data_IF_795331060098
#
_entry.id   IF_795331060098
#
_cell.length_a   1.000
_cell.length_b   1.000
_cell.length_c   1.000
_cell.angle_alpha   90.00
_cell.angle_beta   90.00
_cell.angle_gamma   90.00
#
_symmetry.space_group_name_H-M   'P 1'
#
loop_
_entity.id
_entity.type
_entity.pdbx_description
1 polymer ?
#
# COMPACT_ATOMS: atom_id res chain seq x y z
N UNK A 1 -22.18 14.13 -33.80
CA UNK A 1 -21.13 13.45 -34.48
C UNK A 1 -19.39 13.89 -33.63
N UNK A 2 -18.71 12.97 -32.67
CA UNK A 2 -18.11 12.95 -31.83
C UNK A 2 -16.91 12.23 -33.27
N UNK A 3 -16.07 12.74 -33.25
CA UNK A 3 -15.17 12.24 -34.15
C UNK A 3 -14.31 11.74 -33.05
N UNK A 4 -13.88 9.96 -33.42
CA UNK A 4 -12.96 9.29 -32.44
C UNK A 4 -11.75 10.04 -33.27
N UNK A 5 -11.01 10.22 -33.01
CA UNK A 5 -9.84 10.41 -33.01
C UNK A 5 -8.89 9.24 -32.77
N UNK A 6 -8.40 8.45 -33.82
CA UNK A 6 -7.54 7.43 -32.94
C UNK A 6 -6.72 7.71 -31.92
N UNK A 7 -6.44 7.13 -30.82
CA UNK A 7 -5.37 7.01 -30.16
C UNK A 7 -4.38 6.67 -30.25
N UNK A 8 -3.24 7.02 -30.86
CA UNK A 8 -2.47 6.19 -31.72
C UNK A 8 -1.48 5.54 -30.14
N UNK A 9 -1.71 3.97 -30.36
CA UNK A 9 -1.41 3.17 -29.35
C UNK A 9 0.07 3.11 -29.58
N UNK A 10 0.94 3.87 -28.65
CA UNK A 10 2.42 3.45 -29.31
C UNK A 10 2.83 2.15 -29.33
N UNK A 11 3.43 1.83 -30.14
CA UNK A 11 3.83 0.86 -30.35
C UNK A 11 5.22 0.53 -29.28
N UNK A 12 4.81 -0.64 -28.76
CA UNK A 12 6.23 -0.95 -27.62
C UNK A 12 7.38 -2.10 -28.55
N UNK A 13 8.41 -1.76 -28.36
CA UNK A 13 9.31 -2.26 -29.08
C UNK A 13 9.91 -3.86 -27.83
N UNK A 14 9.23 -4.78 -28.43
CA UNK A 14 9.31 -5.93 -27.43
C UNK A 14 10.68 -6.12 -27.46
N UNK A 15 11.73 -5.93 -28.63
CA UNK A 15 12.71 -6.35 -28.88
C UNK A 15 13.77 -6.21 -27.64
N UNK A 16 13.77 -4.63 -27.30
CA UNK A 16 14.53 -3.75 -26.34
C UNK A 16 14.00 -4.69 -25.14
N UNK A 17 12.70 -4.91 -24.90
CA UNK A 17 12.72 -5.06 -23.33
C UNK A 17 12.58 -7.35 -22.97
N UNK A 18 13.60 -7.27 -22.11
CA UNK A 18 13.94 -8.68 -21.85
C UNK A 18 13.13 -8.82 -20.55
N UNK A 19 12.75 -7.96 -19.80
CA UNK A 19 11.94 -8.63 -18.71
C UNK A 19 10.64 -9.12 -18.75
N UNK A 20 9.63 -10.14 -18.45
CA UNK A 20 9.03 -10.46 -17.59
C UNK A 20 8.11 -9.14 -17.16
N UNK A 21 6.53 -8.36 -18.45
CA UNK A 21 5.62 -7.76 -17.60
C UNK A 21 4.69 -8.24 -17.26
N UNK A 22 4.57 -8.64 -15.91
CA UNK A 22 3.41 -9.40 -15.39
C UNK A 22 2.36 -8.43 -14.69
N UNK A 23 1.12 -8.25 -15.16
CA UNK A 23 -0.33 -8.21 -15.00
C UNK A 23 -0.46 -7.52 -13.39
N UNK A 24 -0.53 -6.16 -12.78
CA UNK A 24 -0.23 -6.53 -11.72
C UNK A 24 -1.19 -6.52 -10.55
N UNK A 25 -2.73 -7.50 -11.59
CA UNK A 25 -4.23 -7.90 -10.74
C UNK A 25 -3.63 -9.52 -10.51
N UNK A 26 -3.28 -10.21 -11.70
CA UNK A 26 -3.68 -11.86 -12.12
C UNK A 26 -2.19 -12.54 -12.68
N UNK A 27 -1.22 -11.84 -12.56
CA UNK A 27 0.13 -11.94 -12.98
C UNK A 27 0.94 -12.32 -14.09
N UNK A 28 -1.06 -12.69 -15.00
CA UNK A 28 -0.35 -12.75 -16.87
C UNK A 28 0.64 -12.14 -17.22
N UNK A 29 1.53 -12.54 -18.01
CA UNK A 29 2.18 -12.33 -18.71
C UNK A 29 2.02 -11.18 -19.61
N UNK A 30 2.22 -9.88 -19.66
CA UNK A 30 1.46 -8.90 -20.59
C UNK A 30 2.43 -8.67 -21.74
N UNK A 31 3.72 -9.19 -21.90
CA UNK A 31 4.81 -8.98 -22.93
C UNK A 31 4.39 -9.87 -24.01
N UNK A 32 4.66 -8.71 -25.51
CA UNK A 32 4.20 -9.25 -26.58
C UNK A 32 2.90 -8.88 -27.11
N UNK A 33 1.91 -8.45 -25.97
CA UNK A 33 0.29 -7.95 -26.02
C UNK A 33 0.59 -6.53 -27.32
N UNK A 34 -0.05 -6.48 -27.98
CA UNK A 34 -0.57 -4.97 -29.07
C UNK A 34 -1.25 -3.64 -28.13
N UNK A 35 -1.93 -4.30 -27.65
CA UNK A 35 -2.54 -3.60 -26.44
C UNK A 35 -2.47 -3.65 -25.19
N UNK A 36 -2.42 -2.40 -24.16
CA UNK A 36 -2.27 -2.73 -22.95
C UNK A 36 -3.37 -3.01 -22.34
N UNK A 37 -4.02 -4.39 -22.43
CA UNK A 37 -5.08 -4.79 -21.83
C UNK A 37 -5.26 -6.16 -21.04
N UNK A 38 -5.10 -6.78 -20.09
CA UNK A 38 -4.85 -7.80 -19.81
C UNK A 38 -5.85 -9.36 -20.27
N UNK A 39 -5.21 -10.09 -20.85
CA UNK A 39 -6.24 -10.82 -21.98
C UNK A 39 -7.01 -11.91 -20.54
N UNK A 40 -6.90 -11.54 -19.32
CA UNK A 40 -7.40 -12.87 -18.74
C UNK A 40 -8.18 -11.95 -17.49
N UNK A 41 -7.88 -10.85 -17.19
CA UNK A 41 -8.54 -10.07 -15.72
C UNK A 41 -9.42 -9.18 -17.18
N UNK A 42 -9.60 -8.92 -17.71
CA UNK A 42 -9.70 -7.64 -18.90
C UNK A 42 -8.92 -6.11 -18.70
N UNK A 43 -8.62 -6.15 -17.32
CA UNK A 43 -7.76 -5.08 -17.15
C UNK A 43 -7.11 -3.69 -17.81
N UNK A 44 -7.21 -2.57 -18.07
CA UNK A 44 -6.56 -1.64 -18.76
C UNK A 44 -5.74 -0.73 -18.31
N UNK A 45 -4.18 -1.23 -19.25
CA UNK A 45 -3.30 -0.30 -18.63
C UNK A 45 -2.70 0.98 -19.49
N UNK A 46 -1.74 1.61 -18.94
CA UNK A 46 -0.98 2.48 -20.12
C UNK A 46 0.69 1.67 -20.14
N UNK A 47 1.06 1.50 -21.41
CA UNK A 47 1.94 0.83 -21.46
C UNK A 47 3.34 2.08 -20.99
N UNK A 48 3.15 3.27 -20.66
CA UNK A 48 3.93 3.90 -20.02
C UNK A 48 4.06 3.50 -18.59
N UNK A 49 3.14 3.71 -17.81
CA UNK A 49 2.76 3.11 -16.19
C UNK A 49 3.56 1.73 -16.11
N UNK A 50 3.45 0.78 -16.91
CA UNK A 50 3.78 -0.90 -16.51
C UNK A 50 5.14 -0.68 -16.57
N UNK A 51 5.79 0.18 -18.11
CA UNK A 51 7.67 0.16 -18.50
C UNK A 51 8.39 0.98 -17.60
N UNK A 52 7.58 2.05 -17.13
CA UNK A 52 8.39 2.35 -16.01
C UNK A 52 8.43 1.98 -14.56
N UNK A 53 9.64 1.31 -14.08
CA UNK A 53 9.64 0.95 -12.77
C UNK A 53 9.96 2.23 -11.34
N UNK A 54 9.87 3.57 -11.87
CA UNK A 54 9.15 3.92 -11.20
C UNK A 54 8.00 4.17 -10.23
N UNK A 55 7.21 4.06 -11.38
CA UNK A 55 5.82 4.06 -11.27
C UNK A 55 4.91 2.57 -11.08
N UNK A 56 5.65 1.42 -10.86
CA UNK A 56 5.26 0.34 -10.33
C UNK A 56 5.69 0.52 -8.47
N UNK A 57 6.52 1.22 -8.53
CA UNK A 57 6.77 1.70 -6.59
C UNK A 57 6.19 2.94 -6.18
N UNK A 58 5.35 2.58 -5.24
CA UNK A 58 4.87 3.95 -4.61
C UNK A 58 6.06 4.36 -3.74
N UNK A 59 6.07 6.20 -4.02
CA UNK A 59 7.33 6.56 -2.74
C UNK A 59 7.54 6.41 -1.65
N UNK A 60 6.51 6.20 -1.08
CA UNK A 60 6.44 5.94 0.60
C UNK A 60 5.91 4.61 0.79
N UNK A 61 5.22 4.00 0.16
CA UNK A 61 5.03 2.66 1.07
C UNK A 61 5.51 1.78 1.62
N UNK A 62 5.41 1.22 2.87
CA UNK A 62 6.00 0.16 3.26
C UNK A 62 6.51 -1.11 2.54
N UNK A 63 5.27 -1.31 1.77
CA UNK A 63 5.54 -2.53 1.21
C UNK A 63 6.89 -2.67 0.10
N UNK A 64 6.94 -1.05 -0.50
CA UNK A 64 7.60 -1.05 -1.23
C UNK A 64 9.34 -0.47 -1.01
N UNK A 65 9.16 -0.59 0.20
CA UNK A 65 10.44 0.04 0.60
C UNK A 65 11.20 -1.06 1.62
N UNK A 66 11.77 -1.90 1.04
CA UNK A 66 12.56 -2.66 2.41
C UNK A 66 13.78 -1.93 3.23
N UNK A 67 14.25 -1.06 2.46
CA UNK A 67 15.89 -0.83 2.94
C UNK A 67 15.37 0.76 3.39
N UNK A 68 14.40 1.15 3.83
CA UNK A 68 14.08 2.30 4.32
C UNK A 68 12.67 2.09 5.53
N UNK A 69 12.53 0.52 6.28
CA UNK A 69 11.64 -0.02 7.31
C UNK A 69 10.56 1.00 7.71
N UNK A 70 11.61 1.85 8.47
CA UNK A 70 11.14 2.83 9.86
C UNK A 70 10.33 3.97 8.93
N UNK A 71 11.15 4.81 8.09
CA UNK A 71 10.12 5.95 7.71
C UNK A 71 9.33 5.76 6.46
N UNK A 72 9.67 4.50 6.08
CA UNK A 72 8.18 3.97 5.00
C UNK A 72 7.11 3.82 6.00
N UNK A 73 7.36 2.95 7.58
CA UNK A 73 6.21 2.66 8.00
C UNK A 73 5.73 3.93 8.40
N UNK A 74 6.25 4.61 8.99
CA UNK A 74 5.77 5.82 9.53
C UNK A 74 5.02 7.17 8.43
N UNK A 75 5.77 7.35 7.33
CA UNK A 75 4.99 7.85 6.23
C UNK A 75 3.48 7.29 6.32
N UNK A 76 3.37 5.75 5.91
CA UNK A 76 2.27 4.76 5.49
C UNK A 76 1.48 5.01 6.51
N UNK A 77 1.79 5.15 7.55
CA UNK A 77 0.80 5.40 8.84
C UNK A 77 0.21 6.53 8.26
N UNK A 78 0.90 8.12 8.66
CA UNK A 78 0.54 9.34 8.55
C UNK A 78 -0.53 9.13 7.27
N UNK A 79 -0.34 8.62 6.28
CA UNK A 79 -1.00 8.43 4.94
C UNK A 79 -2.39 7.94 4.78
N UNK A 80 -2.38 6.93 5.98
CA UNK A 80 -3.80 6.56 6.48
C UNK A 80 -4.53 7.05 7.03
N UNK A 81 -4.00 8.12 7.57
CA UNK A 81 -4.68 9.21 8.74
C UNK A 81 -5.67 10.31 7.73
N UNK A 82 -5.42 10.42 6.43
CA UNK A 82 -5.60 10.82 5.31
C UNK A 82 -6.05 10.09 4.00
N UNK A 83 -7.57 9.35 4.49
CA UNK A 83 -8.03 8.05 3.39
C UNK A 83 -7.71 9.12 2.04
N UNK A 84 -8.45 10.20 2.09
CA UNK A 84 -9.04 10.72 0.67
C UNK A 84 -7.94 10.89 -0.22
N UNK A 85 -6.94 11.57 0.30
CA UNK A 85 -5.54 11.59 0.02
C UNK A 85 -4.84 10.59 -0.30
N UNK A 86 -4.34 9.70 0.33
CA UNK A 86 -3.78 8.28 0.44
C UNK A 86 -4.35 7.42 -0.26
N UNK A 87 -6.15 7.10 -1.17
CA UNK A 87 -6.59 6.78 -2.01
C UNK A 87 -6.62 7.12 -3.07
N UNK A 88 -6.13 8.78 -3.40
CA UNK A 88 -5.49 9.08 -5.11
C UNK A 88 -4.08 9.02 -4.71
N UNK A 89 -3.76 8.71 -4.11
CA UNK A 89 -1.97 7.89 -4.31
C UNK A 89 -1.52 7.06 -4.86
N UNK A 90 -2.61 5.85 -4.89
CA UNK A 90 -2.44 4.81 -5.25
C UNK A 90 -2.87 4.40 -6.40
N UNK A 91 -2.09 4.18 -7.62
CA UNK A 91 -2.17 3.48 -8.70
C UNK A 91 -2.28 2.22 -8.69
N UNK A 92 -3.23 1.61 -10.35
CA UNK A 92 -3.64 0.00 -10.11
C UNK A 92 -2.73 -0.65 -10.81
N UNK A 93 -1.66 0.32 -10.88
CA UNK A 93 -0.15 -0.42 -11.77
C UNK A 93 0.97 -1.16 -10.47
N UNK A 94 0.64 -0.41 -9.18
CA UNK A 94 1.39 -0.98 -7.78
C UNK A 94 1.17 -2.27 -7.00
N UNK A 95 2.12 -3.22 -7.80
CA UNK A 95 1.86 -4.36 -7.48
C UNK A 95 2.19 -4.38 -5.71
N UNK A 96 0.58 -5.17 -5.12
CA UNK A 96 1.16 -5.08 -3.86
C UNK A 96 2.00 -6.55 -3.08
N UNK A 97 2.55 -6.25 -2.44
CA UNK A 97 3.69 -7.33 -1.62
C UNK A 97 3.05 -7.65 -0.35
N UNK A 98 1.62 -8.81 -0.71
CA UNK A 98 1.05 -9.01 0.49
C UNK A 98 1.81 -9.64 1.61
N UNK A 99 2.84 -10.49 1.80
CA UNK A 99 3.76 -10.15 3.12
C UNK A 99 4.23 -9.48 3.79
N UNK A 100 4.67 -8.40 2.97
CA UNK A 100 4.81 -7.30 3.64
C UNK A 100 3.74 -6.56 4.41
N UNK A 101 2.68 -6.67 3.52
CA UNK A 101 1.34 -5.37 3.71
C UNK A 101 0.50 -6.54 5.37
N UNK A 102 1.12 -7.71 5.28
CA UNK A 102 0.84 -8.70 6.68
C UNK A 102 1.56 -8.36 7.72
N UNK A 103 3.04 -7.93 7.63
CA UNK A 103 3.99 -7.67 8.58
C UNK A 103 3.63 -6.22 9.17
N UNK A 104 2.92 -5.42 8.61
CA UNK A 104 2.78 -3.81 8.66
C UNK A 104 1.25 -4.13 9.23
N UNK A 105 0.61 -5.00 8.62
CA UNK A 105 -0.87 -5.43 9.60
C UNK A 105 -0.47 -5.61 11.07
N UNK A 106 0.48 -6.37 11.47
CA UNK A 106 0.86 -7.44 12.39
C UNK A 106 1.62 -6.06 13.00
N UNK A 107 2.50 -5.21 12.59
CA UNK A 107 3.11 -4.16 13.29
C UNK A 107 1.98 -3.30 14.36
N UNK A 108 0.81 -3.17 13.27
CA UNK A 108 0.04 -1.98 13.99
C UNK A 108 -0.60 -2.51 15.16
N UNK A 109 -1.13 -4.29 15.17
CA UNK A 109 -2.06 -4.76 15.66
C UNK A 109 -1.55 -4.89 17.57
N UNK A 110 0.11 -5.07 16.83
CA UNK A 110 0.91 -5.57 18.51
C UNK A 110 0.81 -3.53 19.06
N UNK A 111 1.10 -2.54 18.04
CA UNK A 111 1.08 -1.62 18.80
C UNK A 111 -0.41 -1.12 19.52
N UNK A 112 -1.32 -1.35 18.94
CA UNK A 112 -2.74 -0.78 19.01
C UNK A 112 -2.97 -1.85 20.83
N UNK A 113 -2.89 -3.25 20.29
CA UNK A 113 -2.47 -4.05 21.76
C UNK A 113 -1.72 -3.53 22.67
N UNK A 114 -0.76 -3.07 22.87
CA UNK A 114 0.62 -2.47 23.94
C UNK A 114 -0.36 -1.57 24.19
N UNK A 115 -0.65 -0.44 23.57
CA UNK A 115 -1.61 0.96 23.65
C UNK A 115 -2.87 0.79 24.73
N UNK A 116 -3.92 -0.44 24.49
CA UNK A 116 -4.77 -0.47 25.13
C UNK A 116 -4.54 -1.52 26.70
N UNK A 117 -3.41 -2.61 26.70
CA UNK A 117 -2.73 -2.50 27.89
C UNK A 117 -2.25 -2.05 28.73
N UNK A 118 -1.56 -0.70 28.38
CA UNK A 118 -0.83 0.23 28.71
C UNK A 118 -2.09 0.93 29.25
N UNK A 119 -2.61 1.31 28.87
CA UNK A 119 -4.13 2.36 28.98
C UNK A 119 -4.88 1.84 30.50
N UNK A 120 -5.05 0.34 30.27
CA UNK A 120 -5.92 -0.69 31.06
C UNK A 120 -4.71 -0.62 32.72
N UNK A 121 -3.78 -0.97 32.40
CA UNK A 121 -2.70 -1.24 33.33
C UNK A 121 -2.69 0.44 34.21
N UNK A 122 -2.85 1.80 33.86
CA UNK A 122 -2.88 2.99 34.25
C UNK A 122 -4.17 3.12 34.57
N UNK A 123 -5.18 2.67 34.79
CA UNK A 123 -6.73 2.54 35.38
C UNK A 123 -6.69 2.02 36.03
N UNK A 124 -6.48 0.96 36.19
CA UNK A 124 -6.29 -0.32 37.15
C UNK A 124 -5.57 0.39 38.36
N UNK A 125 -4.39 0.93 38.33
CA UNK A 125 -3.40 1.88 39.11
C UNK A 125 -4.21 3.01 40.06
N UNK A 126 -4.83 3.90 38.94
CA UNK A 126 -5.30 5.06 39.38
C UNK A 126 -6.46 4.64 40.54
N UNK A 127 -7.52 3.56 39.70
CA UNK A 127 -8.52 2.91 40.89
C UNK A 127 -8.02 2.55 42.23
N UNK A 128 -6.35 1.65 42.36
CA UNK A 128 -6.39 1.65 43.71
C UNK A 128 -6.01 2.61 44.38
N UNK A 129 -5.07 3.52 43.89
CA UNK A 129 -4.67 4.98 44.17
C UNK A 129 -5.78 5.87 45.38
N UNK A 130 -6.75 5.49 44.48
CA UNK A 130 -8.34 6.40 44.48
C UNK A 130 -8.70 5.52 46.02
N UNK A 131 -8.89 4.26 45.92
CA UNK A 131 -9.49 3.26 46.97
C UNK A 131 -8.30 3.45 47.78
N UNK A 132 -7.29 3.12 47.73
CA UNK A 132 -6.18 3.36 48.95
C UNK A 132 -6.27 5.00 50.14
N UNK A 133 -6.81 6.12 49.16
CA UNK A 133 -6.56 7.26 49.32
C UNK A 133 -7.98 7.54 50.16
N UNK A 134 -9.07 6.42 49.77
CA UNK A 134 -10.70 6.30 51.08
C UNK A 134 -9.98 5.65 51.97
N UNK A 135 -9.41 5.28 52.11
CA UNK A 135 -9.48 4.32 53.81
C UNK A 135 -8.23 5.09 54.08
N UNK A 136 -7.67 6.22 54.39
CA UNK A 136 -6.71 6.96 54.76
C UNK A 136 -6.80 8.56 55.56
N UNK A 137 -8.39 8.68 55.33
CA UNK A 137 -8.92 9.66 56.61
C UNK A 137 -9.26 9.22 57.60
N UNK A 138 -9.17 9.82 58.48
CA UNK A 138 -10.01 9.25 59.94
C UNK A 138 -11.34 10.57 60.24
#
# INVERSE_FOLDING_TARGET
MTSDVPVAIPCVDWSTISEEILCPLCDYNLRGLIQPRCPECGSRYQWDDLLDPKRRKHPYLFEHHPEMNWTSFWRTARGGLRPIHFWRSLHPVQSSNQRRLALYALIVLIVLFLLLAISGFVSTVDGLYQRAGYWGLP
#
